data_IF_036195195457
#
_entry.id   IF_036195195457
#
_cell.length_a   1.000
_cell.length_b   1.000
_cell.length_c   1.000
_cell.angle_alpha   90.00
_cell.angle_beta   90.00
_cell.angle_gamma   90.00
#
_symmetry.space_group_name_H-M   'P 1'
#
loop_
_entity.id
_entity.type
_entity.pdbx_description
1 polymer ?
#
# COMPACT_ATOMS: atom_id res chain seq x y z
N UNK A 1 -15.02 -21.83 -0.29
CA UNK A 1 -15.41 -20.53 -0.50
C UNK A 1 -14.60 -19.83 -0.86
N UNK A 2 -14.89 -19.33 -2.34
CA UNK A 2 -13.80 -17.75 -2.97
C UNK A 2 -14.15 -16.90 -2.18
N UNK A 3 -13.61 -15.92 -1.63
CA UNK A 3 -13.72 -15.11 -1.34
C UNK A 3 -13.67 -13.42 -2.13
N UNK A 4 -14.31 -12.89 -2.74
CA UNK A 4 -14.35 -11.71 -4.00
C UNK A 4 -13.90 -10.14 -2.98
N UNK A 5 -12.73 -10.04 -3.14
CA UNK A 5 -12.20 -8.70 -2.02
C UNK A 5 -12.48 -7.58 -3.26
N UNK A 6 -13.19 -7.32 -3.31
CA UNK A 6 -13.87 -6.08 -4.16
C UNK A 6 -12.73 -4.64 -3.62
N UNK A 7 -11.86 -4.06 -4.31
CA UNK A 7 -11.52 -2.73 -4.18
C UNK A 7 -12.56 -1.30 -4.07
N UNK A 8 -12.25 -0.17 -3.67
CA UNK A 8 -13.43 0.56 -3.83
C UNK A 8 -13.01 1.49 -5.09
N UNK A 9 -12.02 1.34 -5.57
CA UNK A 9 -11.07 1.86 -6.91
C UNK A 9 -11.98 0.95 -8.09
N UNK A 10 -11.66 -0.14 -8.00
CA UNK A 10 -12.79 -0.76 -9.21
C UNK A 10 -11.92 -1.48 -10.05
N UNK A 11 -10.62 -1.02 -9.89
CA UNK A 11 -9.80 -1.84 -11.01
C UNK A 11 -10.03 -3.18 -10.65
N UNK A 12 -9.87 -4.39 -11.34
CA UNK A 12 -9.99 -5.73 -11.11
C UNK A 12 -8.32 -6.10 -11.11
N UNK A 13 -8.20 -6.87 -9.63
CA UNK A 13 -7.20 -7.66 -9.21
C UNK A 13 -7.22 -8.87 -9.65
N UNK A 14 -6.26 -9.33 -10.02
CA UNK A 14 -6.19 -11.11 -9.97
C UNK A 14 -5.48 -11.33 -8.62
N UNK A 15 -5.76 -11.90 -8.22
CA UNK A 15 -5.57 -12.70 -6.96
C UNK A 15 -4.82 -14.32 -7.09
N UNK A 16 -4.24 -14.99 -6.12
CA UNK A 16 -3.49 -16.22 -6.10
C UNK A 16 -4.55 -17.34 -5.88
N UNK A 17 -5.23 -18.32 -6.17
CA UNK A 17 -6.08 -19.31 -5.74
C UNK A 17 -5.84 -19.92 -4.65
N UNK A 18 -4.45 -20.29 -4.08
CA UNK A 18 -4.02 -20.84 -3.06
C UNK A 18 -3.71 -19.70 -1.79
N UNK A 19 -3.83 -18.52 -2.59
CA UNK A 19 -3.30 -17.50 -1.22
C UNK A 19 -3.60 -16.17 -1.89
N UNK A 20 -5.27 -15.85 -1.34
CA UNK A 20 -6.10 -14.88 -2.01
C UNK A 20 -5.72 -13.43 -1.31
N UNK A 21 -4.94 -13.42 -0.46
CA UNK A 21 -3.61 -12.27 0.46
C UNK A 21 -3.11 -11.68 -0.67
N UNK A 22 -2.18 -12.61 -1.78
CA UNK A 22 -1.51 -12.14 -2.85
C UNK A 22 -2.15 -12.12 -4.32
N UNK A 23 -1.87 -10.54 -4.34
CA UNK A 23 -2.12 -9.91 -5.52
C UNK A 23 -1.21 -10.28 -7.16
N UNK A 24 -1.41 -11.44 -7.92
CA UNK A 24 -0.56 -11.85 -8.96
C UNK A 24 -1.08 -10.96 -10.54
N UNK A 25 -1.64 -9.95 -10.34
CA UNK A 25 -1.63 -8.85 -11.06
C UNK A 25 -2.94 -7.59 -11.06
N UNK A 26 -3.35 -7.14 -12.37
CA UNK A 26 -4.75 -6.56 -12.95
C UNK A 26 -4.93 -5.85 -14.16
N UNK A 27 -5.91 -5.93 -14.59
CA UNK A 27 -6.30 -5.52 -15.76
C UNK A 27 -5.87 -4.18 -16.43
N UNK A 28 -5.34 -3.21 -15.97
CA UNK A 28 -5.29 -1.90 -15.61
C UNK A 28 -3.71 -1.52 -15.10
N UNK A 29 -3.03 -0.55 -15.37
CA UNK A 29 -1.75 -0.63 -14.80
C UNK A 29 -1.46 1.32 -14.89
N UNK A 30 -1.06 1.78 -13.99
CA UNK A 30 0.01 3.32 -14.01
C UNK A 30 1.31 2.92 -14.55
N UNK A 31 1.84 3.59 -15.68
CA UNK A 31 2.99 3.62 -16.07
C UNK A 31 3.56 4.66 -15.22
N UNK A 32 4.28 4.82 -13.76
CA UNK A 32 5.17 5.96 -13.42
C UNK A 32 6.43 5.90 -14.26
N UNK A 33 6.86 5.06 -14.95
CA UNK A 33 8.13 5.37 -15.29
C UNK A 33 8.32 4.60 -16.91
N UNK A 34 8.77 5.10 -18.09
CA UNK A 34 9.06 4.32 -19.45
C UNK A 34 10.25 4.50 -19.81
N UNK A 35 11.42 3.91 -20.04
CA UNK A 35 12.64 4.02 -19.93
C UNK A 35 13.74 3.15 -20.26
N UNK A 36 14.72 2.94 -20.72
CA UNK A 36 15.56 2.52 -21.17
C UNK A 36 16.85 2.35 -20.30
N UNK A 37 17.55 1.12 -20.66
CA UNK A 37 18.83 0.53 -19.78
C UNK A 37 19.44 0.47 -21.08
N UNK A 38 20.95 0.55 -21.10
CA UNK A 38 21.87 0.20 -21.99
C UNK A 38 23.27 0.08 -21.73
N UNK A 39 24.37 -0.67 -22.00
CA UNK A 39 25.36 -1.29 -21.59
C UNK A 39 26.30 0.22 -21.34
N UNK A 40 26.00 1.57 -21.85
CA UNK A 40 27.00 2.57 -21.86
C UNK A 40 26.67 3.01 -19.97
N UNK A 41 25.57 2.17 -19.17
CA UNK A 41 25.24 2.79 -17.89
C UNK A 41 26.46 2.30 -17.25
N UNK A 42 26.94 2.95 -16.03
CA UNK A 42 27.85 2.68 -15.43
C UNK A 42 27.76 1.32 -14.36
N UNK A 43 25.89 1.57 -13.78
CA UNK A 43 25.61 0.19 -13.32
C UNK A 43 25.02 -0.75 -13.85
N UNK A 44 25.05 -0.88 -15.45
CA UNK A 44 24.57 -1.91 -15.99
C UNK A 44 24.42 -2.95 -15.80
N UNK A 45 25.70 -3.63 -15.72
CA UNK A 45 25.65 -4.98 -15.39
C UNK A 45 25.01 -5.13 -13.90
N UNK A 46 25.13 -4.53 -12.69
CA UNK A 46 23.90 -4.67 -11.62
C UNK A 46 22.79 -4.51 -12.07
N UNK A 47 22.59 -3.35 -13.06
CA UNK A 47 20.65 -3.53 -12.75
C UNK A 47 20.28 -4.66 -13.90
N UNK A 48 20.84 -5.50 -14.58
CA UNK A 48 20.79 -6.84 -15.92
C UNK A 48 21.05 -7.93 -14.77
N UNK A 49 22.17 -7.81 -13.91
CA UNK A 49 21.77 -9.51 -12.95
C UNK A 49 20.68 -9.68 -12.75
N UNK A 50 19.44 -9.51 -12.45
CA UNK A 50 18.12 -10.37 -12.29
C UNK A 50 17.55 -10.81 -13.55
N UNK A 51 18.50 -10.22 -14.99
CA UNK A 51 17.59 -11.00 -16.20
C UNK A 51 18.63 -11.99 -16.30
N UNK A 52 19.77 -11.92 -15.95
CA UNK A 52 20.97 -12.92 -16.15
C UNK A 52 20.81 -14.05 -15.42
N UNK A 53 20.80 -13.71 -14.22
CA UNK A 53 20.51 -15.35 -13.40
C UNK A 53 19.11 -15.53 -13.68
N UNK A 54 17.95 -15.39 -14.16
CA UNK A 54 17.03 -16.09 -14.71
C UNK A 54 17.44 -16.95 -16.34
N UNK A 55 17.92 -16.26 -17.02
CA UNK A 55 18.37 -16.89 -18.23
C UNK A 55 18.05 -16.00 -19.19
N UNK A 56 17.51 -14.72 -18.72
CA UNK A 56 16.33 -13.65 -20.16
C UNK A 56 17.51 -12.28 -20.34
N UNK A 57 18.79 -12.75 -19.78
CA UNK A 57 19.87 -11.23 -20.51
C UNK A 57 20.25 -11.67 -21.57
N UNK A 58 19.63 -11.45 -22.50
CA UNK A 58 19.54 -11.70 -24.42
C UNK A 58 19.61 -10.83 -25.82
N UNK A 59 19.80 -9.39 -24.94
CA UNK A 59 19.86 -8.47 -25.41
C UNK A 59 21.05 -7.51 -25.47
N UNK A 60 21.73 -7.45 -26.45
CA UNK A 60 23.45 -7.24 -26.21
C UNK A 60 23.08 -5.34 -26.56
N UNK A 61 22.14 -4.94 -26.78
CA UNK A 61 22.22 -3.37 -27.20
C UNK A 61 21.23 -2.91 -25.89
N UNK A 62 20.95 -3.82 -24.99
CA UNK A 62 20.33 -2.89 -23.16
C UNK A 62 18.89 -3.49 -23.82
N UNK A 63 17.90 -2.73 -22.79
CA UNK A 63 16.60 -3.37 -22.24
C UNK A 63 15.49 -1.71 -22.54
N UNK A 64 14.32 -2.05 -23.17
CA UNK A 64 13.37 -0.73 -22.96
C UNK A 64 12.48 -1.52 -21.59
N UNK A 65 12.08 -0.14 -21.04
CA UNK A 65 11.96 -0.38 -19.29
C UNK A 65 10.04 -0.12 -19.42
N UNK A 66 9.66 -0.37 -18.76
CA UNK A 66 8.42 -0.03 -18.54
C UNK A 66 8.05 -0.55 -17.00
N UNK A 67 8.02 0.38 -15.96
CA UNK A 67 7.48 0.17 -14.18
C UNK A 67 5.47 0.30 -14.29
N UNK A 68 5.36 -0.65 -13.85
CA UNK A 68 3.82 -0.92 -13.77
C UNK A 68 3.52 -0.83 -12.40
N UNK A 69 2.22 -0.36 -12.58
CA UNK A 69 1.83 -0.15 -10.66
C UNK A 69 0.13 0.02 -10.81
N UNK A 70 -0.25 -0.35 -9.76
CA UNK A 70 -1.65 -0.71 -9.48
C UNK A 70 -1.53 -0.16 -7.91
N UNK A 71 -2.80 0.12 -6.98
CA UNK A 71 -2.83 0.31 -5.61
C UNK A 71 -2.20 -0.93 -4.97
N UNK A 72 -1.88 -2.07 -5.19
CA UNK A 72 -1.82 -3.25 -4.42
C UNK A 72 -0.87 -4.53 -5.27
N UNK A 73 -0.15 -3.68 -6.76
CA UNK A 73 0.36 -4.33 -7.16
C UNK A 73 1.75 -3.97 -7.99
N UNK A 74 2.87 -4.41 -8.12
CA UNK A 74 4.02 -3.41 -9.13
C UNK A 74 4.63 -4.78 -10.19
N UNK A 75 4.67 -4.32 -11.11
CA UNK A 75 5.83 -5.21 -12.42
C UNK A 75 6.55 -4.57 -12.82
N UNK A 76 7.86 -4.94 -13.32
CA UNK A 76 8.28 -4.32 -14.52
C UNK A 76 8.89 -5.15 -15.48
N UNK A 77 8.73 -4.80 -16.83
CA UNK A 77 8.39 -4.80 -18.10
C UNK A 77 10.09 -5.06 -18.53
N UNK A 78 10.93 -5.75 -19.03
CA UNK A 78 12.02 -5.43 -20.45
C UNK A 78 11.25 -6.04 -21.31
N UNK A 79 12.21 -5.38 -22.51
CA UNK A 79 11.89 -5.60 -23.60
C UNK A 79 12.67 -4.75 -24.66
N UNK A 80 12.58 -4.68 -25.71
CA UNK A 80 13.57 -4.26 -26.85
C UNK A 80 13.25 -2.72 -26.58
N UNK A 81 14.32 -1.76 -26.82
CA UNK A 81 14.18 -0.49 -26.74
C UNK A 81 13.60 0.04 -28.00
N UNK A 82 13.58 -0.55 -29.53
CA UNK A 82 12.89 0.08 -30.30
C UNK A 82 11.36 0.32 -29.94
N UNK A 83 10.76 -0.95 -29.27
CA UNK A 83 9.32 -1.01 -28.99
C UNK A 83 8.80 -0.17 -27.80
N UNK A 84 9.52 0.11 -27.00
CA UNK A 84 9.70 0.98 -26.01
C UNK A 84 9.43 2.74 -26.29
N UNK A 85 10.40 2.77 -27.19
CA UNK A 85 10.57 4.51 -28.19
C UNK A 85 9.21 4.53 -29.15
N UNK A 86 8.72 3.47 -29.88
CA UNK A 86 7.46 3.16 -30.63
C UNK A 86 6.47 3.70 -29.58
N UNK A 87 6.35 2.80 -28.14
CA UNK A 87 4.87 3.44 -27.45
C UNK A 87 5.30 4.67 -27.29
N UNK A 88 5.94 5.49 -26.55
CA UNK A 88 6.67 6.44 -26.19
C UNK A 88 5.96 7.48 -27.56
N UNK A 89 6.32 7.52 -28.70
CA UNK A 89 5.87 8.08 -30.00
C UNK A 89 4.20 7.92 -29.96
N UNK A 90 3.67 6.74 -29.77
CA UNK A 90 2.38 6.61 -30.35
C UNK A 90 1.86 6.71 -29.14
N UNK A 91 1.76 6.82 -27.58
CA UNK A 91 1.17 7.34 -26.70
C UNK A 91 1.09 8.85 -26.54
N UNK A 92 1.23 9.56 -27.14
CA UNK A 92 1.25 10.95 -27.29
C UNK A 92 -0.34 11.35 -26.76
N UNK A 93 -1.06 10.59 -26.85
CA UNK A 93 -2.84 11.11 -26.37
C UNK A 93 -3.07 10.24 -25.44
N UNK A 94 -2.15 9.25 -24.70
CA UNK A 94 -2.44 8.05 -23.91
C UNK A 94 -3.18 6.75 -24.34
N UNK A 95 -3.56 6.76 -25.34
CA UNK A 95 -4.54 5.65 -26.10
C UNK A 95 -3.74 4.25 -26.51
N UNK A 96 -2.55 4.36 -26.73
CA UNK A 96 -1.43 3.21 -27.46
C UNK A 96 -1.47 2.07 -26.86
N UNK A 97 -1.86 0.92 -27.55
CA UNK A 97 -1.88 -0.14 -27.09
C UNK A 97 -0.34 -0.96 -27.25
N UNK A 98 -0.14 -1.24 -25.68
CA UNK A 98 1.29 -1.97 -25.38
C UNK A 98 0.92 -3.22 -24.99
N UNK A 99 2.11 -4.06 -26.25
CA UNK A 99 1.89 -5.34 -26.26
C UNK A 99 2.94 -6.49 -25.44
N UNK A 100 2.55 -6.81 -24.24
CA UNK A 100 3.83 -7.22 -23.07
C UNK A 100 4.45 -8.60 -23.66
N UNK A 101 3.85 -9.53 -24.54
CA UNK A 101 4.30 -10.70 -25.20
C UNK A 101 5.67 -10.76 -25.76
N UNK A 102 6.52 -9.70 -26.27
CA UNK A 102 7.38 -9.30 -26.89
C UNK A 102 8.63 -9.36 -26.05
N UNK A 103 8.60 -9.32 -24.94
CA UNK A 103 9.65 -8.66 -23.39
C UNK A 103 9.12 -10.04 -22.25
N UNK A 104 9.91 -9.78 -21.01
CA UNK A 104 9.73 -10.54 -19.80
C UNK A 104 8.77 -9.53 -18.88
N UNK A 105 8.16 -10.11 -17.92
CA UNK A 105 7.70 -9.42 -17.02
C UNK A 105 7.85 -9.72 -15.86
N UNK A 106 8.63 -9.12 -14.86
CA UNK A 106 8.76 -9.40 -13.50
C UNK A 106 7.93 -8.90 -12.54
N UNK A 107 6.90 -9.78 -11.51
CA UNK A 107 5.99 -9.27 -10.46
C UNK A 107 6.60 -8.30 -8.97
N UNK A 108 7.83 -7.70 -9.70
CA UNK A 108 8.36 -6.51 -8.75
C UNK A 108 8.50 -5.24 -9.45
N UNK A 109 9.26 -4.57 -8.91
CA UNK A 109 10.06 -3.74 -8.87
C UNK A 109 11.54 -4.09 -8.46
N UNK A 110 12.71 -4.00 -9.40
CA UNK A 110 13.67 -4.19 -9.01
C UNK A 110 14.05 -3.08 -8.35
N UNK A 111 15.43 -3.36 -7.43
CA UNK A 111 15.67 -2.80 -6.49
C UNK A 111 17.80 -2.92 -6.34
N UNK A 112 18.20 -2.01 -5.89
CA UNK A 112 19.18 -2.11 -5.52
C UNK A 112 20.61 -1.37 -6.36
N UNK A 113 21.31 -1.60 -6.38
CA UNK A 113 22.71 -0.60 -7.21
C UNK A 113 22.07 -0.40 -8.38
N UNK A 114 22.52 0.87 -9.35
CA UNK A 114 21.90 1.58 -10.26
C UNK A 114 20.19 1.93 -10.25
N UNK A 115 19.59 0.25 -9.70
CA UNK A 115 17.93 0.89 -9.81
C UNK A 115 17.83 1.97 -8.66
N UNK A 116 18.15 1.78 -7.81
CA UNK A 116 17.37 2.70 -6.63
C UNK A 116 17.36 4.42 -6.97
N UNK A 117 18.89 4.35 -8.04
CA UNK A 117 18.62 6.37 -8.60
C UNK A 117 17.77 6.29 -9.82
N UNK A 118 17.77 4.81 -10.41
CA UNK A 118 16.86 5.32 -11.24
C UNK A 118 15.38 4.89 -11.14
N UNK A 119 14.52 4.39 -10.48
CA UNK A 119 13.55 4.18 -9.71
C UNK A 119 12.77 5.36 -9.19
N UNK A 120 12.07 6.27 -9.97
CA UNK A 120 11.11 7.32 -9.76
C UNK A 120 10.42 7.21 -8.15
N UNK A 121 10.62 8.01 -6.71
CA UNK A 121 10.10 7.91 -5.54
C UNK A 121 8.20 8.48 -5.77
N UNK A 122 7.73 7.89 -6.78
CA UNK A 122 6.22 8.08 -7.01
C UNK A 122 5.55 7.71 -5.88
N UNK A 123 4.53 8.67 -5.32
CA UNK A 123 3.65 8.24 -4.25
C UNK A 123 2.27 7.88 -5.32
N UNK A 124 1.24 7.34 -4.29
CA UNK A 124 0.10 6.95 -5.53
C UNK A 124 -0.93 8.09 -5.11
N UNK A 125 -0.79 8.88 -4.17
CA UNK A 125 -1.50 9.94 -3.73
C UNK A 125 -0.77 11.62 -4.78
N UNK A 126 -0.99 11.79 -5.84
CA UNK A 126 0.08 13.15 -6.09
C UNK A 126 -0.81 14.55 -6.41
N UNK A 127 -0.45 15.98 -5.76
CA UNK A 127 -0.98 16.92 -5.77
C UNK A 127 -1.30 17.32 -7.27
N UNK A 128 -0.87 16.94 -8.03
CA UNK A 128 -0.94 17.66 -8.97
C UNK A 128 -2.23 16.42 -10.10
N UNK A 129 -2.23 15.40 -9.25
CA UNK A 129 -3.57 14.81 -9.74
C UNK A 129 -4.41 14.71 -8.87
N UNK A 130 -5.11 15.72 -8.20
CA UNK A 130 -5.59 16.14 -7.14
C UNK A 130 -5.61 15.18 -5.75
N UNK A 131 -4.86 14.63 -5.38
CA UNK A 131 -3.98 14.38 -4.42
C UNK A 131 -4.31 15.73 -2.85
N UNK A 132 -4.68 15.17 -1.72
CA UNK A 132 -4.14 16.59 -0.68
C UNK A 132 -2.62 16.98 -0.79
N UNK A 133 -1.62 16.05 -1.01
CA UNK A 133 -0.58 16.69 -1.04
C UNK A 133 0.27 15.03 -1.39
N UNK A 134 1.74 15.69 -1.38
CA UNK A 134 2.10 14.35 -2.24
C UNK A 134 2.65 13.13 -1.12
N UNK A 135 2.01 12.15 -1.93
CA UNK A 135 2.10 10.68 -0.40
C UNK A 135 0.99 11.18 0.38
N UNK A 136 -0.26 11.73 0.76
CA UNK A 136 -0.95 12.16 1.55
C UNK A 136 -2.11 12.09 1.04
N UNK A 137 -3.20 10.67 1.66
CA UNK A 137 -4.38 10.24 1.06
C UNK A 137 -4.32 8.88 1.36
N UNK A 138 -5.72 8.50 0.85
CA UNK A 138 -5.91 7.27 -0.10
C UNK A 138 -5.56 6.28 -0.72
N UNK A 139 -5.04 5.19 -0.56
CA UNK A 139 -4.59 3.86 -1.92
C UNK A 139 -5.75 3.53 -2.04
N UNK A 140 -6.27 3.14 -1.19
CA UNK A 140 -7.05 1.92 -1.17
C UNK A 140 -8.15 1.66 -0.36
N UNK A 141 -9.18 0.97 -0.45
CA UNK A 141 -9.98 0.66 0.44
C UNK A 141 -10.96 -1.16 0.37
N UNK A 142 -11.48 -1.65 1.23
CA UNK A 142 -12.16 -2.77 1.62
C UNK A 142 -13.54 -2.81 2.15
N UNK A 143 -15.02 -3.18 1.94
CA UNK A 143 -16.06 -3.16 2.09
C UNK A 143 -15.71 -3.95 3.15
N UNK A 144 -15.77 -3.88 4.54
CA UNK A 144 -15.65 -4.73 5.86
C UNK A 144 -16.59 -6.41 6.01
N UNK A 145 -16.37 -7.20 5.92
CA UNK A 145 -17.17 -8.44 5.04
C UNK A 145 -18.42 -8.40 6.75
N UNK A 146 -18.23 -8.19 7.95
CA UNK A 146 -18.69 -8.53 9.28
C UNK A 146 -19.39 -7.25 9.83
N UNK A 147 -19.06 -5.89 9.20
CA UNK A 147 -19.22 -5.00 9.61
C UNK A 147 -20.12 -3.85 8.80
N UNK A 148 -21.19 -3.78 8.37
CA UNK A 148 -21.74 -3.08 7.48
C UNK A 148 -21.40 -1.28 7.26
N UNK A 149 -21.45 -0.79 6.42
CA UNK A 149 -20.65 0.52 6.20
C UNK A 149 -19.26 0.86 6.73
N UNK A 150 -18.80 -0.29 7.36
CA UNK A 150 -17.22 -0.14 7.92
C UNK A 150 -16.38 -0.60 6.83
N UNK A 151 -14.78 0.23 6.44
CA UNK A 151 -14.01 -0.02 5.49
C UNK A 151 -12.58 -0.56 6.08
N UNK A 152 -11.70 -1.46 5.67
CA UNK A 152 -10.44 -1.67 5.96
C UNK A 152 -9.98 -0.93 4.58
N UNK A 153 -9.24 0.02 5.16
CA UNK A 153 -8.37 1.63 4.50
C UNK A 153 -6.84 1.48 4.12
N UNK A 154 -6.51 1.34 3.09
CA UNK A 154 -5.56 1.60 2.68
C UNK A 154 -4.47 3.24 2.49
N UNK A 155 -3.36 4.06 2.92
CA UNK A 155 -3.59 5.11 3.03
C UNK A 155 -1.87 5.63 3.31
N UNK A 156 -1.68 6.68 2.28
CA UNK A 156 -0.44 6.99 2.72
C UNK A 156 -0.50 8.90 3.48
N UNK A 157 0.52 8.66 4.40
CA UNK A 157 0.26 10.10 4.83
C UNK A 157 2.13 10.18 5.15
N UNK A 158 1.95 11.47 5.82
CA UNK A 158 3.33 12.03 6.69
C UNK A 158 3.35 12.04 8.30
N UNK A 159 4.10 11.52 8.80
CA UNK A 159 4.71 10.56 9.94
C UNK A 159 5.81 10.13 10.52
N UNK A 160 6.57 10.04 11.75
CA UNK A 160 7.49 9.46 12.25
C UNK A 160 6.84 7.85 13.16
N UNK A 161 8.26 7.49 12.75
CA UNK A 161 7.86 5.86 13.61
C UNK A 161 8.07 6.27 15.13
N UNK A 162 8.38 7.27 15.62
CA UNK A 162 8.60 7.40 17.14
C UNK A 162 8.24 8.78 17.58
N UNK A 163 7.47 9.05 18.77
CA UNK A 163 7.34 10.68 18.93
C UNK A 163 8.52 11.39 19.10
N UNK A 164 8.91 12.81 18.60
CA UNK A 164 9.48 13.96 18.04
C UNK A 164 10.91 13.12 16.83
N UNK A 165 10.32 12.08 16.09
CA UNK A 165 11.37 11.94 14.99
C UNK A 165 11.27 12.90 14.17
N UNK A 166 11.69 12.56 13.00
CA UNK A 166 12.08 13.49 11.47
C UNK A 166 10.64 12.60 10.94
N UNK A 167 9.38 13.71 10.95
CA UNK A 167 8.27 13.09 9.65
C UNK A 167 9.41 12.60 8.16
N UNK A 168 8.41 11.28 7.88
CA UNK A 168 9.15 10.63 6.49
C UNK A 168 7.00 10.68 6.06
N UNK A 169 7.56 9.81 4.99
CA UNK A 169 6.51 9.34 3.84
C UNK A 169 6.09 7.96 4.27
N UNK A 170 4.71 8.14 4.98
CA UNK A 170 4.55 6.34 5.40
C UNK A 170 3.31 5.72 4.37
N UNK A 171 3.21 4.62 4.61
CA UNK A 171 1.97 3.63 4.69
C UNK A 171 2.17 3.02 5.61
N UNK A 172 0.39 2.74 5.80
CA UNK A 172 -0.22 1.65 6.46
C UNK A 172 -1.70 1.37 5.61
N UNK A 173 -2.30 0.02 7.10
CA UNK A 173 -3.58 0.19 6.53
C UNK A 173 -4.54 0.22 8.11
N UNK A 174 -5.58 0.66 8.19
CA UNK A 174 -6.55 0.83 9.12
C UNK A 174 -8.04 -0.09 9.06
N UNK A 175 -8.88 -0.70 9.92
CA UNK A 175 -10.12 -1.01 9.59
C UNK A 175 -10.71 0.09 10.51
N UNK A 176 -12.03 0.22 10.26
CA UNK A 176 -12.62 1.30 10.55
C UNK A 176 -13.52 0.70 11.44
N UNK A 177 -14.49 -0.35 11.63
CA UNK A 177 -14.89 -1.55 12.19
C UNK A 177 -14.70 -1.35 13.93
N UNK A 178 -13.07 -1.43 13.88
CA UNK A 178 -12.31 -1.98 15.15
C UNK A 178 -12.14 -0.31 15.57
N UNK A 179 -11.10 0.18 14.87
CA UNK A 179 -10.82 1.42 15.13
C UNK A 179 -11.46 2.47 14.79
N UNK A 180 -13.05 2.95 15.15
CA UNK A 180 -13.52 4.16 14.56
C UNK A 180 -12.92 5.88 14.22
N UNK A 181 -12.02 5.88 15.09
CA UNK A 181 -10.56 6.66 14.88
C UNK A 181 -9.43 6.78 14.80
N UNK A 182 -8.30 7.22 14.33
CA UNK A 182 -7.67 7.25 13.68
C UNK A 182 -6.15 7.82 14.13
N UNK A 183 -5.03 7.29 14.34
CA UNK A 183 -3.62 7.40 13.83
C UNK A 183 -2.73 6.46 14.60
N UNK A 184 -3.03 5.21 15.37
CA UNK A 184 -2.12 4.34 15.70
C UNK A 184 -2.60 3.19 15.78
N UNK A 185 -2.37 2.82 14.48
CA UNK A 185 -2.18 1.00 13.86
C UNK A 185 -0.54 0.81 14.06
N UNK A 186 -0.61 0.47 15.97
CA UNK A 186 0.94 0.97 16.29
C UNK A 186 1.84 -0.62 15.87
N UNK A 187 1.03 -1.26 14.84
CA UNK A 187 1.55 -2.27 14.22
C UNK A 187 1.65 -2.88 12.98
N UNK A 188 1.19 -1.89 12.15
CA UNK A 188 1.52 -2.07 10.86
C UNK A 188 1.90 -1.03 9.45
N UNK A 189 2.67 -0.12 10.13
CA UNK A 189 3.43 1.10 9.49
C UNK A 189 4.77 0.29 9.03
N UNK A 190 4.85 1.45 7.83
CA UNK A 190 5.56 1.60 6.79
C UNK A 190 6.28 2.71 6.47
N UNK A 191 7.50 2.91 6.14
CA UNK A 191 7.98 3.96 5.46
C UNK A 191 7.73 3.39 3.99
N UNK A 192 7.36 4.82 3.37
CA UNK A 192 6.50 4.39 1.70
C UNK A 192 8.04 4.48 0.68
N UNK A 193 8.71 3.93 0.47
CA UNK A 193 9.73 4.19 -0.70
C UNK A 193 9.50 3.44 -2.17
N UNK A 194 8.09 3.03 -2.12
CA UNK A 194 7.19 3.03 -3.09
C UNK A 194 6.22 1.81 -3.20
N UNK A 195 5.78 1.88 -4.77
CA UNK A 195 5.19 0.51 -4.87
C UNK A 195 4.87 -0.54 -3.86
N UNK A 196 6.10 -1.07 -4.00
CA UNK A 196 6.88 -2.42 -3.15
C UNK A 196 6.01 -2.09 -1.25
N UNK A 197 6.20 -0.89 -0.78
CA UNK A 197 5.65 -0.34 0.45
C UNK A 197 3.68 -0.18 0.39
N UNK A 198 3.29 0.12 -0.77
CA UNK A 198 1.97 0.14 -0.63
C UNK A 198 1.34 -1.53 -1.22
N UNK A 199 2.26 -2.48 -1.71
CA UNK A 199 1.70 -3.43 -2.15
C UNK A 199 1.74 -4.05 -1.07
N UNK A 200 2.76 -3.89 0.28
CA UNK A 200 2.47 -5.02 1.60
C UNK A 200 1.56 -4.43 2.39
N UNK A 201 0.94 -3.01 2.55
CA UNK A 201 0.38 -2.58 3.31
C UNK A 201 -1.41 -2.87 3.11
N UNK A 202 -1.32 -2.98 1.29
CA UNK A 202 -2.59 -3.73 0.84
C UNK A 202 -2.68 -5.40 1.13
N UNK A 203 -1.38 -5.82 1.33
CA UNK A 203 -1.28 -7.57 1.43
C UNK A 203 -1.69 -7.46 3.06
N UNK A 204 -1.27 -6.64 3.96
CA UNK A 204 -1.96 -7.12 5.06
C UNK A 204 -3.80 -6.52 5.42
N UNK A 205 -3.96 -5.66 4.84
CA UNK A 205 -5.70 -4.86 4.74
C UNK A 205 -6.29 -6.45 3.96
N UNK A 206 -6.36 -6.90 2.75
CA UNK A 206 -6.24 -8.42 2.50
C UNK A 206 -6.34 -9.42 3.84
N UNK A 207 -5.26 -9.64 4.04
CA UNK A 207 -5.03 -10.89 5.37
C UNK A 207 -6.22 -10.45 6.31
N UNK A 208 -6.30 -8.84 6.75
CA UNK A 208 -7.35 -8.84 8.04
C UNK A 208 -9.07 -8.91 7.12
N UNK A 209 -9.06 -8.40 6.00
CA UNK A 209 -10.23 -9.15 5.85
C UNK A 209 -10.84 -10.45 5.43
N UNK A 210 -9.67 -11.35 4.93
CA UNK A 210 -9.40 -12.87 4.72
C UNK A 210 -9.93 -13.62 6.06
N UNK A 211 -9.36 -12.71 7.44
CA UNK A 211 -8.99 -13.36 8.76
C UNK A 211 -10.84 -12.88 9.14
N UNK A 212 -11.29 -11.83 8.67
CA UNK A 212 -12.50 -11.57 9.53
C UNK A 212 -13.56 -13.14 8.62
N UNK A 213 -13.49 -13.00 7.69
CA UNK A 213 -14.46 -13.87 6.80
C UNK A 213 -14.47 -15.19 6.77
N UNK A 214 -12.94 -15.59 7.67
CA UNK A 214 -13.14 -16.87 8.06
C UNK A 214 -13.12 -16.86 9.58
N UNK A 215 -13.24 -16.04 10.41
CA UNK A 215 -13.04 -16.24 11.41
C UNK A 215 -13.82 -15.70 12.92
N UNK A 216 -14.72 -14.37 11.59
CA UNK A 216 -15.72 -13.66 12.31
C UNK A 216 -15.22 -12.80 13.39
N UNK A 217 -15.77 -11.18 13.20
CA UNK A 217 -15.36 -10.43 14.21
C UNK A 217 -15.37 -10.50 15.21
N UNK A 218 -14.25 -9.79 16.50
CA UNK A 218 -14.01 -10.28 17.52
C UNK A 218 -13.61 -11.88 18.04
N UNK A 219 -13.32 -12.75 17.04
CA UNK A 219 -13.12 -14.08 17.14
C UNK A 219 -11.79 -14.09 17.68
N UNK A 220 -10.90 -14.99 18.98
CA UNK A 220 -9.95 -14.90 19.33
C UNK A 220 -8.88 -15.43 18.24
N UNK A 221 -9.04 -16.19 17.02
CA UNK A 221 -8.23 -16.33 16.14
C UNK A 221 -8.52 -15.03 14.78
N UNK A 222 -9.11 -14.10 15.16
CA UNK A 222 -9.50 -13.26 14.03
C UNK A 222 -8.62 -11.65 14.54
N UNK A 223 -8.20 -11.40 12.88
CA UNK A 223 -6.91 -9.97 13.11
C UNK A 223 -7.88 -8.79 13.48
N UNK A 224 -9.40 -9.25 12.98
CA UNK A 224 -10.23 -8.23 13.30
C UNK A 224 -11.10 -8.26 15.29
N UNK A 225 -10.34 -8.43 16.09
CA UNK A 225 -10.40 -8.27 17.41
C UNK A 225 -9.65 -6.66 17.75
N UNK A 226 -10.81 -6.57 18.96
CA UNK A 226 -9.84 -5.00 19.89
C UNK A 226 -8.91 -5.91 20.27
N UNK A 227 -7.63 -5.52 20.65
CA UNK A 227 -6.67 -5.23 21.31
C UNK A 227 -7.55 -6.05 22.91
N UNK A 228 -7.51 -6.91 23.87
CA UNK A 228 -7.83 -7.05 25.00
C UNK A 228 -7.93 -6.51 25.92
N UNK A 229 -7.68 -5.22 25.85
CA UNK A 229 -7.30 -3.79 27.10
C UNK A 229 -6.32 -4.44 28.52
N UNK A 230 -6.37 -5.60 28.39
CA UNK A 230 -5.40 -6.47 29.30
C UNK A 230 -3.98 -5.78 29.94
N UNK A 231 -3.55 -4.96 28.59
CA UNK A 231 -2.00 -4.03 28.74
C UNK A 231 -2.93 -2.86 29.91
N UNK A 232 -3.62 -1.88 29.27
CA UNK A 232 -4.60 -1.30 29.65
C UNK A 232 -5.10 -1.73 31.22
N UNK A 233 -5.54 -2.40 31.68
CA UNK A 233 -6.22 -3.27 33.01
C UNK A 233 -4.68 -3.03 33.76
N UNK A 234 -3.73 -4.37 33.46
CA UNK A 234 -2.97 -4.30 34.25
C UNK A 234 -1.88 -2.90 34.61
N UNK A 235 -2.06 -2.09 33.90
CA UNK A 235 -1.57 -0.25 34.13
C UNK A 235 -2.20 0.32 34.87
N UNK A 236 -3.81 0.06 34.74
CA UNK A 236 -4.47 0.53 36.12
C UNK A 236 -4.67 -0.16 37.48
N UNK A 237 -4.52 -1.29 37.24
CA UNK A 237 -4.24 -2.03 38.43
C UNK A 237 -2.83 -1.51 39.05
N UNK A 238 -1.77 -1.59 38.83
CA UNK A 238 -0.71 -1.14 38.84
C UNK A 238 -0.55 0.58 39.52
N UNK A 239 -1.60 1.36 39.30
CA UNK A 239 -1.75 2.46 39.31
C UNK A 239 -2.58 2.52 40.71
N UNK A 240 -3.94 1.89 41.00
CA UNK A 240 -4.58 1.82 41.94
C UNK A 240 -3.36 1.26 43.03
N UNK A 241 -2.63 0.93 43.13
CA UNK A 241 -1.91 -0.55 43.69
C UNK A 241 -0.57 0.55 44.57
N UNK A 242 -0.14 1.33 43.50
CA UNK A 242 1.28 2.30 43.61
C UNK A 242 0.53 3.58 43.97
N UNK A 243 -0.15 4.08 44.25
CA UNK A 243 -0.77 5.27 44.08
C UNK A 243 -1.79 5.82 44.25
N UNK A 244 -2.72 4.66 44.66
CA UNK A 244 -4.07 4.98 45.39
C UNK A 244 -5.46 5.45 44.60
N UNK A 245 -5.23 5.42 43.26
CA UNK A 245 -6.03 5.72 42.40
C UNK A 245 -7.61 5.36 42.77
N UNK A 246 -8.77 6.22 42.52
CA UNK A 246 -9.92 5.77 42.95
C UNK A 246 -10.64 5.48 42.15
N UNK A 247 -10.16 5.35 40.61
CA UNK A 247 -11.05 5.26 39.57
C UNK A 247 -9.59 4.27 37.94
N UNK A 248 -10.24 4.41 37.21
CA UNK A 248 -9.24 4.14 35.75
C UNK A 248 -8.91 5.13 35.17
N UNK A 249 -8.07 5.80 35.66
CA UNK A 249 -6.51 6.61 34.62
C UNK A 249 -6.81 6.42 33.40
N UNK A 250 -6.65 4.98 32.33
CA UNK A 250 -6.75 4.61 31.60
C UNK A 250 -8.45 4.24 30.97
N UNK A 251 -8.91 3.96 30.24
CA UNK A 251 -10.35 3.00 29.97
C UNK A 251 -10.00 1.73 30.02
N UNK A 252 -10.75 0.97 29.71
CA UNK A 252 -11.08 -0.42 30.56
C UNK A 252 -10.83 -1.31 29.47
N UNK A 253 -10.92 -0.58 28.23
CA UNK A 253 -10.62 -1.27 27.02
C UNK A 253 -10.06 0.23 25.31
N UNK A 254 -9.12 -0.40 24.65
CA UNK A 254 -8.32 0.23 24.03
C UNK A 254 -9.32 0.98 22.80
N UNK A 255 -10.33 0.42 22.45
CA UNK A 255 -11.57 1.61 21.97
C UNK A 255 -11.72 2.76 22.33
N UNK A 256 -11.72 3.13 24.31
CA UNK A 256 -12.19 4.31 24.33
C UNK A 256 -10.64 4.63 25.13
N UNK A 257 -9.38 4.58 24.48
CA UNK A 257 -8.33 5.42 24.73
C UNK A 257 -7.83 5.85 23.78
N UNK A 258 -8.43 5.65 22.10
CA UNK A 258 -7.79 6.25 20.95
C UNK A 258 -8.88 7.58 20.67
N UNK A 259 -10.62 6.98 21.11
CA UNK A 259 -10.74 8.42 20.92
C UNK A 259 -10.99 9.52 21.63
N UNK A 260 -10.03 9.54 22.88
CA UNK A 260 -10.10 10.80 24.29
C UNK A 260 -8.80 11.80 24.37
N UNK A 261 -7.70 10.69 23.45
CA UNK A 261 -6.46 11.15 24.04
C UNK A 261 -5.36 11.31 22.53
N UNK A 262 -5.54 10.71 21.57
CA UNK A 262 -5.16 10.19 20.40
C UNK A 262 -5.00 11.25 18.96
N UNK A 263 -4.10 10.75 18.24
CA UNK A 263 -4.59 11.97 16.59
C UNK A 263 -5.14 12.14 15.88
N UNK A 264 -6.79 11.22 16.11
CA UNK A 264 -8.16 11.32 15.94
C UNK A 264 -8.44 12.63 15.16
N UNK A 265 -8.01 13.97 15.62
CA UNK A 265 -8.40 15.15 15.32
C UNK A 265 -8.03 15.57 13.60
N UNK A 266 -6.54 14.97 13.04
CA UNK A 266 -6.44 14.93 11.45
C UNK A 266 -6.68 14.67 10.19
N UNK A 267 -7.31 13.08 11.00
CA UNK A 267 -8.13 12.69 9.65
C UNK A 267 -9.86 12.94 9.26
N UNK A 268 -9.98 13.98 10.90
CA UNK A 268 -11.29 14.62 10.57
C UNK A 268 -11.35 15.80 9.49
N UNK A 269 -10.02 16.06 9.39
CA UNK A 269 -9.76 17.56 8.52
C UNK A 269 -9.62 16.59 6.68
N UNK A 270 -8.72 15.74 6.87
CA UNK A 270 -8.66 14.71 5.11
C UNK A 270 -9.63 14.15 4.77
N UNK A 271 -10.89 13.93 5.24
CA UNK A 271 -12.57 13.75 5.09
C UNK A 271 -12.95 15.03 5.03
N UNK A 272 -12.72 16.16 5.49
CA UNK A 272 -12.85 17.34 4.88
C UNK A 272 -12.59 18.36 3.51
N UNK A 273 -11.77 17.37 2.71
CA UNK A 273 -10.89 17.57 2.14
C UNK A 273 -12.03 17.28 0.54
N UNK A 274 -12.03 18.28 -0.34
CA UNK A 274 -12.78 17.52 -1.71
C UNK A 274 -12.74 16.70 -2.23
N UNK A 275 -13.53 15.46 -2.53
CA UNK A 275 -13.19 14.58 -3.34
C UNK A 275 -12.89 15.11 -4.29
N UNK A 276 -11.87 14.03 -5.28
CA UNK A 276 -11.81 15.02 -6.64
C UNK A 276 -12.92 14.46 -7.40
N UNK A 277 -13.26 15.48 -8.30
CA UNK A 277 -14.51 15.40 -9.40
C UNK A 277 -14.55 14.35 -10.15
N UNK A 278 -13.66 13.02 -9.76
CA UNK A 278 -13.46 11.92 -10.78
C UNK A 278 -14.31 10.75 -9.76
N UNK A 279 -14.80 11.39 -8.13
CA UNK A 279 -15.60 10.45 -7.32
C UNK A 279 -16.79 10.50 -7.06
N UNK A 280 -16.98 11.39 -8.83
CA UNK A 280 -19.44 11.89 -8.10
C UNK A 280 -19.95 10.89 -9.48
N UNK A 281 -19.28 10.35 -10.33
CA UNK A 281 -19.94 9.11 -11.04
C UNK A 281 -20.10 7.67 -10.55
#
# INVERSE_FOLDING_TARGET
MNITIANTYGTPHHVSAANPAYVTGCDYYRLPLVGTITPGHPDYEDMVEMLRDNGHDTRPEGYGLIFLESEEFSATYFGSIEQIEQYKRDNTDGTARFDPSQGVLYAQWPQGKGWDDYLPRTFWNIKARGGIADGVGLVTAFAHPGAPGAEVIVYEFEGAWRRGGTPEKMVTYHCTACHKDTFHDCGHVHTNTGPASRHWAARQARKHIISVHRHGVGHENSDCRPDNGEMLRVVNSLARDRWGTTGNALPDTDDAYCATKGPCGIIRELRAGVRPPAYRA
#
